data_IF_427528728143
#
_entry.id   IF_427528728143
#
_cell.length_a   1.000
_cell.length_b   1.000
_cell.length_c   1.000
_cell.angle_alpha   90.00
_cell.angle_beta   90.00
_cell.angle_gamma   90.00
#
_symmetry.space_group_name_H-M   'P 1'
#
loop_
_entity.id
_entity.type
_entity.pdbx_description
1 polymer ?
#
# COMPACT_ATOMS: atom_id res chain seq x y z
N UNK A 1 -17.10 -17.18 13.10
CA UNK A 1 -16.31 -16.62 12.98
C UNK A 1 -15.65 -17.37 11.35
N UNK A 2 -15.68 -16.41 10.39
CA UNK A 2 -15.19 -17.11 9.08
C UNK A 2 -14.34 -16.31 9.03
N UNK A 3 -12.95 -17.37 8.93
CA UNK A 3 -11.32 -17.14 8.72
C UNK A 3 -11.70 -17.30 7.11
N UNK A 4 -11.03 -16.16 6.80
CA UNK A 4 -10.38 -15.48 5.26
C UNK A 4 -9.22 -16.67 4.80
N UNK A 5 -9.04 -17.42 4.66
CA UNK A 5 -7.76 -18.47 4.58
C UNK A 5 -7.87 -18.54 3.15
N UNK A 6 -6.81 -18.01 2.98
CA UNK A 6 -6.32 -17.97 1.38
C UNK A 6 -5.87 -19.10 1.02
N UNK A 7 -6.63 -20.05 -0.13
CA UNK A 7 -5.79 -21.31 -0.04
C UNK A 7 -4.92 -20.76 -1.37
N UNK A 8 -3.43 -21.24 -0.76
CA UNK A 8 -2.74 -21.22 -2.32
C UNK A 8 -2.73 -22.70 -2.65
N UNK A 9 -2.68 -22.73 -4.08
CA UNK A 9 -2.64 -23.61 -4.59
C UNK A 9 -0.84 -24.33 -4.55
N UNK A 10 -0.98 -25.48 -5.11
CA UNK A 10 0.54 -26.44 -4.59
C UNK A 10 0.65 -27.49 -5.67
N UNK A 11 1.91 -27.36 -5.86
CA UNK A 11 2.50 -27.60 -7.09
C UNK A 11 2.43 -29.77 -7.00
N UNK A 12 2.95 -30.14 -8.01
CA UNK A 12 3.17 -31.67 -7.84
C UNK A 12 4.34 -32.18 -7.43
N UNK A 13 5.50 -31.34 -6.47
CA UNK A 13 6.61 -31.17 -5.63
C UNK A 13 6.21 -30.73 -4.25
N UNK A 14 5.02 -30.04 -3.90
CA UNK A 14 4.36 -29.87 -2.93
C UNK A 14 4.40 -28.16 -2.04
N UNK A 15 5.24 -27.49 -3.64
CA UNK A 15 5.50 -26.22 -3.27
C UNK A 15 4.82 -25.03 -3.71
N UNK A 16 4.49 -23.85 -3.65
CA UNK A 16 3.72 -23.08 -3.93
C UNK A 16 3.25 -22.80 -5.44
N UNK A 17 2.44 -22.84 -5.96
CA UNK A 17 2.21 -22.64 -7.57
C UNK A 17 1.96 -21.20 -7.80
N UNK A 18 3.06 -21.05 -8.99
CA UNK A 18 3.15 -19.35 -8.86
C UNK A 18 2.65 -18.86 -9.85
N UNK A 19 2.04 -19.93 -10.28
CA UNK A 19 1.05 -19.84 -12.37
C UNK A 19 0.35 -18.96 -12.04
N UNK A 20 0.07 -18.15 -10.99
CA UNK A 20 -0.95 -16.69 -11.22
C UNK A 20 -0.18 -15.50 -10.51
N UNK A 21 0.74 -15.28 -11.20
CA UNK A 21 1.61 -14.21 -10.80
C UNK A 21 0.64 -12.96 -10.31
N UNK A 22 0.10 -12.82 -9.44
CA UNK A 22 -0.47 -11.35 -9.27
C UNK A 22 0.72 -10.69 -9.90
N UNK A 23 0.06 -8.92 -10.73
CA UNK A 23 0.43 -8.10 -11.09
C UNK A 23 0.84 -7.37 -9.15
N UNK A 24 2.17 -7.21 -9.44
CA UNK A 24 2.47 -6.53 -7.89
C UNK A 24 1.76 -5.40 -7.87
N UNK A 25 1.01 -4.91 -6.82
CA UNK A 25 0.33 -3.72 -6.45
C UNK A 25 1.50 -2.13 -6.58
N UNK A 26 0.55 -1.62 -7.53
CA UNK A 26 1.70 -0.03 -7.92
C UNK A 26 1.49 0.62 -6.69
N UNK A 27 2.13 1.05 -5.86
CA UNK A 27 1.98 2.37 -4.88
C UNK A 27 2.45 3.43 -5.41
N UNK A 28 1.50 4.33 -4.56
CA UNK A 28 2.26 5.82 -4.53
C UNK A 28 3.03 6.45 -3.58
N UNK A 29 4.29 6.73 -3.83
CA UNK A 29 4.90 7.01 -3.06
C UNK A 29 4.43 8.49 -2.62
N UNK A 30 4.06 8.79 -1.62
CA UNK A 30 3.45 10.21 -0.80
C UNK A 30 4.79 10.52 0.27
N UNK A 31 5.82 11.34 0.15
CA UNK A 31 6.58 11.74 0.88
C UNK A 31 6.43 12.28 2.34
N UNK A 32 7.23 12.06 3.30
CA UNK A 32 7.22 12.52 4.60
C UNK A 32 7.14 13.87 4.95
N UNK A 33 6.73 15.16 5.72
CA UNK A 33 6.93 16.08 6.02
C UNK A 33 8.51 15.90 6.71
N UNK A 34 9.47 17.45 6.36
CA UNK A 34 10.77 17.04 6.87
C UNK A 34 10.71 17.91 7.82
N UNK A 35 11.30 18.05 8.66
CA UNK A 35 11.96 19.29 9.71
C UNK A 35 12.96 19.92 9.35
N UNK A 36 12.95 21.20 9.04
CA UNK A 36 13.61 22.05 8.57
C UNK A 36 14.68 23.08 9.91
N UNK A 37 14.19 23.03 10.76
CA UNK A 37 14.49 23.85 11.79
C UNK A 37 13.86 23.78 12.88
N UNK A 38 14.36 24.00 14.09
CA UNK A 38 14.07 23.37 15.51
C UNK A 38 13.46 24.94 15.77
N UNK A 39 13.14 26.23 15.40
CA UNK A 39 12.37 27.28 15.62
C UNK A 39 10.93 26.88 15.76
N UNK A 40 9.91 27.91 17.13
CA UNK A 40 8.59 27.49 17.22
C UNK A 40 8.06 27.34 16.04
N UNK A 41 8.06 28.53 15.36
CA UNK A 41 7.17 28.19 14.08
C UNK A 41 7.30 27.01 13.24
N UNK A 42 9.02 26.95 13.04
CA UNK A 42 8.97 25.76 12.06
C UNK A 42 8.67 24.08 12.86
N UNK A 43 8.19 24.16 14.69
CA UNK A 43 7.75 22.86 14.65
C UNK A 43 6.51 23.01 14.59
N UNK A 44 6.04 24.05 14.47
CA UNK A 44 4.46 24.23 14.97
C UNK A 44 3.92 23.99 13.61
N UNK A 45 4.69 24.44 12.06
CA UNK A 45 3.98 24.14 11.03
C UNK A 45 4.89 22.29 10.61
N UNK A 46 5.34 21.72 10.90
CA UNK A 46 5.72 20.45 10.66
C UNK A 46 4.94 19.73 11.85
N UNK A 47 4.29 20.03 12.81
CA UNK A 47 3.20 19.50 13.51
C UNK A 47 1.91 19.01 12.73
N UNK A 48 1.52 20.37 12.08
CA UNK A 48 0.37 20.46 11.28
C UNK A 48 0.59 19.46 9.50
N UNK A 49 1.57 19.66 9.34
CA UNK A 49 2.20 19.24 7.91
C UNK A 49 2.00 17.37 8.06
N UNK A 50 2.41 16.98 9.89
CA UNK A 50 2.68 15.91 10.19
C UNK A 50 1.20 14.70 9.96
N UNK A 51 0.04 15.82 10.23
CA UNK A 51 -1.03 15.09 10.80
C UNK A 51 -1.51 15.40 9.22
N UNK A 52 -1.69 16.10 8.21
CA UNK A 52 -1.85 16.23 6.81
C UNK A 52 -1.63 14.73 6.42
N UNK A 53 -0.20 14.75 6.12
CA UNK A 53 0.21 13.97 6.05
C UNK A 53 -0.12 12.28 6.30
N UNK A 54 -0.09 11.75 7.50
CA UNK A 54 -1.66 10.88 8.56
C UNK A 54 -2.72 10.94 7.89
N UNK A 55 -3.51 11.71 7.77
CA UNK A 55 -4.42 11.52 7.23
C UNK A 55 -4.42 11.02 5.37
N UNK A 56 -3.86 11.94 4.57
CA UNK A 56 -3.24 11.20 3.36
C UNK A 56 -3.07 9.87 3.41
N UNK A 57 -2.35 9.25 3.90
CA UNK A 57 -1.77 8.23 4.36
C UNK A 57 -3.06 6.68 4.87
N UNK A 58 -3.92 7.36 5.50
CA UNK A 58 -5.28 6.64 6.06
C UNK A 58 -6.10 7.05 5.12
N UNK A 59 -6.18 7.74 3.65
CA UNK A 59 -6.79 7.49 2.93
C UNK A 59 -7.63 5.98 2.11
N UNK A 60 -8.83 5.50 2.11
CA UNK A 60 -8.57 4.21 1.44
C UNK A 60 -7.77 4.58 0.01
N UNK A 61 -6.60 3.52 -0.58
CA UNK A 61 -6.26 3.26 -1.78
C UNK A 61 -7.21 3.14 -2.71
N UNK A 62 -7.37 3.92 -3.89
CA UNK A 62 -8.06 3.87 -4.90
C UNK A 62 -7.83 2.56 -5.49
N UNK A 63 -8.23 1.16 -5.26
CA UNK A 63 -7.99 -0.12 -6.13
C UNK A 63 -8.87 0.40 -7.67
N UNK A 64 -7.68 0.36 -8.56
CA UNK A 64 -8.24 -0.03 -9.94
C UNK A 64 -8.88 -1.04 -9.76
N UNK A 65 -10.47 -1.59 -10.15
CA UNK A 65 -10.51 -3.04 -10.29
C UNK A 65 -9.70 -3.44 -11.49
N UNK A 66 -9.21 -4.30 -10.97
CA UNK A 66 -7.89 -5.55 -11.58
C UNK A 66 -8.99 -6.10 -12.72
N UNK A 67 -9.18 -5.48 -14.07
CA UNK A 67 -9.64 -6.03 -14.82
C UNK A 67 -8.51 -7.41 -15.31
N UNK A 68 -9.01 -8.53 -15.19
CA UNK A 68 -7.81 -9.58 -15.96
C UNK A 68 -7.85 -9.45 -17.34
N UNK A 69 -6.17 -8.82 -17.37
CA UNK A 69 -5.86 -9.07 -19.08
C UNK A 69 -6.08 -10.24 -19.69
N UNK A 70 -6.97 -10.34 -20.80
CA UNK A 70 -7.13 -11.43 -21.55
C UNK A 70 -6.18 -11.18 -22.29
N UNK A 71 -5.37 -12.35 -21.79
CA UNK A 71 -4.85 -12.31 -23.59
C UNK A 71 -5.08 -13.84 -23.84
N UNK A 72 -5.09 -13.41 -25.50
CA UNK A 72 -5.57 -14.55 -26.61
C UNK A 72 -5.42 -15.94 -26.65
#
# INVERSE_FOLDING_TARGET
>A
MAEHRTRYRLDSDGDVDMGQSTTQPVYEFIAAPKLNAWSHAALVSFVRLRGDHGQELSRPCHSPAFSPIRVP
#
